data_IF_759316955578
#
_entry.id   IF_759316955578
#
_cell.length_a   1.000
_cell.length_b   1.000
_cell.length_c   1.000
_cell.angle_alpha   90.00
_cell.angle_beta   90.00
_cell.angle_gamma   90.00
#
_symmetry.space_group_name_H-M   'P 1'
#
loop_
_entity.id
_entity.type
_entity.pdbx_description
1 polymer ?
#
# COMPACT_ATOMS: atom_id res chain seq x y z
N UNK A 1 -4.65 12.89 -10.00
CA UNK A 1 -5.07 11.07 -9.97
C UNK A 1 -5.18 10.92 -8.41
N UNK A 2 -6.15 10.39 -8.03
CA UNK A 2 -6.34 10.02 -6.15
C UNK A 2 -5.88 8.74 -5.93
N UNK A 3 -5.02 8.28 -4.93
CA UNK A 3 -4.15 7.01 -4.64
C UNK A 3 -4.40 6.25 -3.70
N UNK A 4 -5.06 5.81 -3.19
CA UNK A 4 -5.25 4.43 -1.90
C UNK A 4 -3.86 3.69 -1.95
N UNK A 5 -3.35 3.30 -0.87
CA UNK A 5 -2.60 2.42 -0.07
C UNK A 5 -3.06 1.77 1.08
N UNK A 6 -2.75 0.44 1.16
CA UNK A 6 -3.61 -0.43 2.54
C UNK A 6 -2.15 -1.31 2.44
N UNK A 7 -2.14 -1.01 3.89
CA UNK A 7 -1.39 -1.90 4.80
C UNK A 7 -1.96 -2.93 5.58
N UNK A 8 -1.84 -4.47 5.35
CA UNK A 8 -2.17 -5.17 6.53
C UNK A 8 -1.19 -5.65 7.34
N UNK A 9 -1.95 -5.95 8.49
CA UNK A 9 -0.72 -5.76 10.40
C UNK A 9 -1.41 -6.74 11.01
N UNK A 10 -1.04 -7.90 11.08
CA UNK A 10 -0.91 -9.22 12.03
C UNK A 10 0.35 -9.09 13.04
N UNK A 11 0.02 -8.66 14.19
CA UNK A 11 1.12 -8.26 15.10
C UNK A 11 2.14 -7.82 14.01
N UNK A 12 2.95 -6.56 15.06
CA UNK A 12 3.90 -6.19 14.63
C UNK A 12 3.65 -4.66 14.18
N UNK A 13 2.73 -3.62 15.43
CA UNK A 13 2.29 -2.66 14.99
C UNK A 13 3.26 -2.05 15.06
N UNK A 14 4.59 -1.70 15.05
CA UNK A 14 5.87 -0.86 15.19
C UNK A 14 6.37 -0.57 13.90
N UNK A 15 6.25 -1.65 13.46
CA UNK A 15 6.61 -1.78 11.88
C UNK A 15 5.81 -1.42 10.98
N UNK A 16 4.69 -1.78 11.11
CA UNK A 16 3.66 -1.39 10.39
C UNK A 16 3.53 0.15 10.10
N UNK A 17 3.57 0.95 11.38
CA UNK A 17 3.74 2.24 11.95
C UNK A 17 4.74 3.03 11.17
N UNK A 18 5.97 2.56 10.92
CA UNK A 18 7.32 2.72 10.31
C UNK A 18 6.97 2.64 8.69
N UNK A 19 6.24 1.78 8.16
CA UNK A 19 6.19 1.56 6.58
C UNK A 19 4.98 2.66 6.29
N UNK A 20 4.02 3.23 7.35
CA UNK A 20 2.79 4.05 7.40
C UNK A 20 3.76 5.41 7.00
N UNK A 21 4.66 5.67 7.73
CA UNK A 21 4.97 6.85 7.96
C UNK A 21 6.40 7.04 6.89
N UNK A 22 7.10 6.59 6.30
CA UNK A 22 7.70 6.32 5.20
C UNK A 22 6.88 6.66 3.88
N UNK A 23 5.77 5.68 3.69
CA UNK A 23 4.55 6.04 2.79
C UNK A 23 4.11 7.69 2.54
N UNK A 24 3.31 8.01 3.99
CA UNK A 24 3.20 9.70 4.15
C UNK A 24 4.23 10.68 3.79
N UNK A 25 5.97 9.92 3.97
CA UNK A 25 6.33 10.87 3.78
C UNK A 25 6.89 11.31 2.65
N UNK A 26 7.16 10.53 1.57
CA UNK A 26 7.89 10.26 0.58
C UNK A 26 6.27 10.16 -0.71
N UNK A 27 5.58 10.32 -0.71
CA UNK A 27 3.90 10.43 -1.43
C UNK A 27 3.83 11.13 -1.30
N UNK A 28 4.36 12.29 -2.16
CA UNK A 28 3.63 14.14 -2.43
C UNK A 28 3.00 14.57 -3.56
N UNK A 29 3.19 13.64 -4.96
CA UNK A 29 3.03 14.95 -6.15
C UNK A 29 1.34 14.29 -5.86
N UNK A 30 0.90 13.53 -5.11
CA UNK A 30 -0.67 12.95 -5.69
C UNK A 30 -1.27 12.69 -4.01
N UNK A 31 -3.20 12.77 -3.81
CA UNK A 31 -3.41 12.81 -2.82
C UNK A 31 -3.45 10.87 -2.16
N UNK A 32 -3.31 11.12 -1.00
CA UNK A 32 -3.39 9.77 -0.85
C UNK A 32 -4.17 9.04 0.22
N UNK A 33 -4.85 8.11 0.09
CA UNK A 33 -5.20 7.79 1.35
C UNK A 33 -4.91 6.30 1.97
N UNK A 34 -4.47 6.58 2.97
CA UNK A 34 -3.62 5.17 3.40
C UNK A 34 -4.72 4.21 4.61
N UNK A 35 -4.97 2.86 4.14
CA UNK A 35 -5.67 1.94 4.87
C UNK A 35 -4.80 1.07 5.75
N UNK A 36 -4.78 1.40 7.61
CA UNK A 36 -4.12 0.30 8.08
C UNK A 36 -5.22 -0.95 8.88
N UNK A 37 -5.38 -1.93 8.33
CA UNK A 37 -5.99 -2.73 8.43
C UNK A 37 -5.72 -3.82 9.93
N UNK A 38 -5.89 -4.11 10.61
CA UNK A 38 -5.72 -4.99 11.83
C UNK A 38 -6.33 -6.17 11.51
N UNK A 39 -5.74 -7.23 11.17
CA UNK A 39 -5.91 -7.95 10.99
C UNK A 39 -6.88 -9.71 12.20
N UNK A 40 -7.29 -9.04 13.13
CA UNK A 40 -7.56 -9.50 14.20
C UNK A 40 -5.85 -9.93 14.99
N UNK A 41 -4.94 -9.30 15.33
CA UNK A 41 -3.93 -8.99 16.07
C UNK A 41 -4.03 -9.75 17.46
N UNK A 42 -3.89 -10.58 18.00
CA UNK A 42 -4.32 -10.56 19.38
C UNK A 42 -3.11 -9.86 20.57
N UNK A 43 -1.97 -9.72 19.89
CA UNK A 43 -1.07 -8.81 20.75
C UNK A 43 -0.85 -7.81 21.19
N UNK A 44 -2.92 -7.10 20.56
CA UNK A 44 -3.31 -5.53 20.74
C UNK A 44 -2.53 -4.15 19.68
N UNK A 45 -2.30 -5.01 18.37
CA UNK A 45 -1.81 -3.99 17.62
C UNK A 45 -2.82 -3.07 16.75
N UNK A 46 -4.20 -3.48 16.79
CA UNK A 46 -5.19 -2.61 16.43
C UNK A 46 -6.08 -1.83 17.21
N UNK A 47 -5.81 -1.45 18.79
CA UNK A 47 -5.74 -0.41 19.27
C UNK A 47 -4.68 0.02 18.98
N UNK A 48 -3.48 -0.06 19.01
CA UNK A 48 -2.06 0.77 18.87
C UNK A 48 -2.13 1.69 17.65
N UNK A 49 -2.25 1.25 16.62
CA UNK A 49 -2.95 1.70 15.31
C UNK A 49 -4.15 2.44 15.51
N UNK A 50 -4.91 2.50 16.47
CA UNK A 50 -6.13 3.61 16.14
C UNK A 50 -5.47 4.60 16.98
N UNK A 51 -4.76 4.26 18.26
CA UNK A 51 -4.19 5.32 19.00
C UNK A 51 -3.29 6.44 18.07
N UNK A 52 -2.43 5.79 18.11
CA UNK A 52 -1.25 6.43 17.21
C UNK A 52 -1.94 7.29 16.09
N UNK A 53 -2.75 6.79 15.16
CA UNK A 53 -3.52 7.61 14.33
C UNK A 53 -4.16 8.91 14.92
N UNK A 54 -4.93 8.49 16.11
CA UNK A 54 -5.67 9.72 17.05
C UNK A 54 -4.57 10.32 16.98
N UNK A 55 -4.06 9.81 17.93
CA UNK A 55 -2.95 10.68 18.77
C UNK A 55 -1.98 11.61 17.56
N UNK A 56 -2.08 11.79 16.65
CA UNK A 56 -1.19 12.26 15.44
C UNK A 56 0.06 11.57 15.28
N UNK A 57 0.03 10.41 15.72
CA UNK A 57 1.55 9.81 15.82
C UNK A 57 1.97 9.83 13.65
N UNK A 58 1.38 9.77 13.31
CA UNK A 58 1.81 9.85 11.74
C UNK A 58 1.75 11.13 11.08
N UNK A 59 2.44 12.32 10.48
CA UNK A 59 2.48 13.06 9.76
C UNK A 59 2.06 13.04 8.68
N UNK A 60 0.72 13.59 8.41
CA UNK A 60 0.38 13.93 7.08
C UNK A 60 0.45 15.03 6.60
N UNK A 61 0.32 14.93 4.96
CA UNK A 61 0.95 16.27 4.65
C UNK A 61 -0.92 16.72 4.05
N UNK A 62 -1.15 17.68 3.68
CA UNK A 62 -2.30 18.11 2.62
C UNK A 62 -2.74 17.27 1.76
N UNK A 63 -3.78 16.73 1.64
CA UNK A 63 -4.53 15.49 0.54
C UNK A 63 -4.15 14.46 0.79
N UNK A 64 -3.51 14.09 1.91
CA UNK A 64 -3.26 13.24 2.84
C UNK A 64 -4.46 12.69 4.19
N UNK A 65 -4.58 11.51 4.05
CA UNK A 65 -5.51 10.87 5.05
C UNK A 65 -5.14 9.47 5.77
N UNK A 66 -5.37 8.74 6.48
CA UNK A 66 -5.28 7.55 7.25
C UNK A 66 -6.36 6.82 8.08
N UNK A 67 -6.58 5.84 7.65
CA UNK A 67 -7.95 5.33 8.05
C UNK A 67 -7.24 4.15 8.66
N UNK A 68 -7.92 3.36 9.76
CA UNK A 68 -7.87 2.29 10.88
C UNK A 68 -8.72 1.37 10.08
N UNK A 69 -8.77 0.41 9.86
CA UNK A 69 -9.71 -0.71 10.01
C UNK A 69 -9.61 -2.37 10.64
N UNK A 70 -10.30 -2.17 11.99
CA UNK A 70 -9.93 -3.49 12.85
C UNK A 70 -10.83 -5.10 12.43
N UNK A 71 -10.01 -5.99 11.95
CA UNK A 71 -11.16 -7.46 11.53
C UNK A 71 -11.00 -7.99 12.93
N UNK A 72 -12.38 -8.41 12.87
CA UNK A 72 -12.69 -9.32 14.15
C UNK A 72 -12.24 -10.79 14.24
N UNK A 73 -11.44 -11.30 12.93
CA UNK A 73 -11.06 -12.31 12.67
C UNK A 73 -10.20 -12.33 11.89
N UNK A 74 -8.86 -13.11 11.73
CA UNK A 74 -7.87 -13.42 10.91
C UNK A 74 -7.93 -13.95 9.73
N UNK A 75 -8.56 -13.61 8.29
CA UNK A 75 -8.80 -14.12 7.09
C UNK A 75 -7.36 -14.24 6.62
N UNK A 76 -6.26 -14.01 6.36
CA UNK A 76 -4.92 -14.07 5.85
C UNK A 76 -5.24 -12.85 5.51
N UNK A 77 -3.83 -12.55 4.78
CA UNK A 77 -3.34 -11.25 3.79
C UNK A 77 -4.45 -10.62 2.75
N UNK A 78 -4.45 -11.60 2.11
CA UNK A 78 -5.32 -11.39 0.95
C UNK A 78 -7.08 -10.56 1.55
N UNK A 79 -7.56 -11.56 2.15
CA UNK A 79 -9.13 -11.13 2.90
C UNK A 79 -8.70 -10.30 4.01
N UNK A 80 -7.45 -9.17 4.33
CA UNK A 80 -7.23 -8.23 5.05
C UNK A 80 -7.23 -7.12 3.80
N UNK A 81 -6.64 -6.85 3.00
CA UNK A 81 -6.69 -6.46 1.58
C UNK A 81 -8.17 -5.94 1.23
N UNK A 82 -8.74 -7.22 1.19
CA UNK A 82 -10.33 -7.00 0.50
C UNK A 82 -10.89 -6.16 1.62
N UNK A 83 -10.67 -6.07 2.43
CA UNK A 83 -11.87 -5.43 3.26
C UNK A 83 -11.98 -3.65 3.02
N UNK A 84 -11.26 -3.30 2.34
CA UNK A 84 -11.28 -1.51 2.07
C UNK A 84 -11.54 -1.91 0.53
N UNK A 85 -11.72 -2.61 -0.45
CA UNK A 85 -12.19 -3.06 -1.52
C UNK A 85 -13.46 -2.14 -1.78
N UNK A 86 -14.17 -2.23 -1.26
CA UNK A 86 -16.04 -1.62 -1.74
C UNK A 86 -15.97 -0.52 -1.25
N UNK A 87 -15.01 0.28 0.02
CA UNK A 87 -14.28 1.95 0.18
C UNK A 87 -13.32 2.68 -0.80
N UNK A 88 -12.86 2.28 -1.94
CA UNK A 88 -11.93 2.24 -2.90
C UNK A 88 -12.74 3.02 -3.85
N UNK A 89 -12.31 4.60 -4.27
CA UNK A 89 -12.49 5.52 -5.22
C UNK A 89 -11.14 6.38 -5.49
N UNK A 90 -10.16 5.44 -5.75
CA UNK A 90 -8.89 5.86 -6.13
C UNK A 90 -8.51 5.49 -7.71
N UNK A 91 -7.90 5.70 -8.43
CA UNK A 91 -7.61 5.84 -9.58
C UNK A 91 -6.69 5.07 -9.72
N UNK A 92 -5.84 4.50 -8.77
CA UNK A 92 -4.71 3.39 -8.35
C UNK A 92 -4.68 3.20 -6.99
N UNK A 93 -4.81 1.69 -6.34
CA UNK A 93 -4.52 1.05 -5.31
C UNK A 93 -3.29 0.70 -5.17
N UNK A 94 -2.67 0.58 -3.82
CA UNK A 94 -1.12 -0.14 -3.61
C UNK A 94 -1.32 -1.09 -2.77
N UNK A 95 -0.92 -2.54 -3.01
CA UNK A 95 -0.89 -3.49 -1.93
C UNK A 95 0.16 -3.29 -1.58
N UNK A 96 0.43 -3.04 0.06
CA UNK A 96 1.63 -2.89 0.94
C UNK A 96 2.20 -4.03 1.57
N UNK A 97 3.71 -4.67 1.70
CA UNK A 97 3.33 -4.68 2.86
C UNK A 97 3.65 -4.07 4.33
N UNK A 98 3.61 -4.50 5.69
CA UNK A 98 3.86 -4.17 6.63
C UNK A 98 5.35 -3.64 7.19
N UNK A 99 6.27 -4.19 6.66
CA UNK A 99 7.93 -3.97 6.43
C UNK A 99 8.88 -3.03 5.55
N UNK A 100 7.79 -2.62 4.67
CA UNK A 100 8.08 -1.85 4.02
C UNK A 100 8.67 -0.46 4.25
N UNK A 101 9.84 -0.11 3.66
CA UNK A 101 10.43 1.38 3.99
C UNK A 101 10.61 2.12 2.33
N UNK A 102 9.84 3.10 1.97
CA UNK A 102 10.33 4.16 1.01
C UNK A 102 11.45 5.12 1.28
N UNK A 103 12.27 5.25 0.49
CA UNK A 103 13.52 6.44 0.09
C UNK A 103 13.01 7.15 -0.58
N UNK A 104 11.94 7.55 -1.46
CA UNK A 104 11.63 8.33 -2.46
C UNK A 104 10.16 8.24 -3.08
N UNK A 105 9.35 9.04 -3.54
CA UNK A 105 8.06 9.47 -4.49
C UNK A 105 7.91 7.83 -5.21
N UNK A 106 7.91 6.40 -4.64
CA UNK A 106 8.02 5.37 -5.61
C UNK A 106 6.30 5.63 -5.87
N UNK A 107 5.46 5.76 -4.96
CA UNK A 107 4.17 5.30 -5.39
C UNK A 107 3.83 6.32 -6.21
N UNK A 108 3.89 7.66 -6.41
CA UNK A 108 3.18 8.29 -7.37
C UNK A 108 3.93 8.04 -8.65
N UNK A 109 5.55 7.51 -8.69
CA UNK A 109 6.48 7.23 -9.80
C UNK A 109 5.42 6.03 -10.58
N UNK A 110 5.31 5.04 -10.16
CA UNK A 110 4.23 4.01 -10.12
C UNK A 110 2.92 4.54 -10.87
N UNK A 111 1.88 5.90 -10.18
CA UNK A 111 0.78 6.03 -10.40
C UNK A 111 1.02 6.52 -12.03
N UNK A 112 1.91 7.14 -12.02
CA UNK A 112 2.20 8.16 -13.49
C UNK A 112 2.64 7.49 -14.50
N UNK A 113 3.36 6.43 -14.31
CA UNK A 113 4.24 5.18 -14.71
C UNK A 113 2.47 4.62 -15.33
N UNK A 114 1.70 3.98 -14.46
CA UNK A 114 0.35 3.50 -14.81
C UNK A 114 -0.36 4.37 -15.59
N UNK A 115 -0.36 5.38 -15.21
CA UNK A 115 -1.58 6.72 -16.30
C UNK A 115 -0.99 6.69 -17.67
N UNK A 116 0.52 6.39 -18.39
CA UNK A 116 0.98 6.38 -19.51
C UNK A 116 0.92 5.10 -20.06
N UNK A 117 1.01 4.26 -19.46
CA UNK A 117 0.37 2.73 -20.20
C UNK A 117 -0.79 1.74 -19.65
N UNK A 118 -1.91 2.55 -20.40
CA UNK A 118 -3.13 1.83 -19.86
C UNK A 118 -3.50 0.59 -20.34
N UNK A 119 -2.28 0.15 -21.12
CA UNK A 119 -2.51 -1.41 -21.27
C UNK A 119 -1.94 -2.20 -20.46
N UNK A 120 -1.86 -1.81 -19.39
CA UNK A 120 -1.12 -2.24 -17.57
C UNK A 120 -2.33 -2.30 -16.76
N UNK A 121 -1.98 -3.34 -16.19
CA UNK A 121 -3.14 -3.75 -15.19
C UNK A 121 -2.52 -3.83 -13.91
N UNK A 122 -1.45 -4.10 -13.95
CA UNK A 122 -0.41 -3.83 -12.49
C UNK A 122 0.93 -3.53 -13.01
N UNK A 123 1.27 -3.10 -11.89
CA UNK A 123 3.21 -2.44 -12.17
C UNK A 123 3.52 -3.08 -10.82
N UNK A 124 4.53 -3.17 -10.36
CA UNK A 124 5.25 -3.10 -9.62
C UNK A 124 6.97 -2.53 -9.51
N UNK A 125 7.70 -1.98 -8.40
CA UNK A 125 9.37 -1.61 -8.36
C UNK A 125 9.85 -2.71 -8.85
N UNK A 126 10.88 -2.66 -9.71
CA UNK A 126 12.10 -3.61 -9.89
C UNK A 126 12.61 -3.62 -8.41
N UNK A 127 12.62 -4.92 -8.31
CA UNK A 127 14.11 -5.04 -7.12
C UNK A 127 15.47 -5.12 -7.67
N UNK A 128 16.20 -3.80 -7.15
CA UNK A 128 17.55 -3.35 -7.33
C UNK A 128 18.14 -4.70 -6.82
N UNK A 129 18.92 -5.61 -7.15
CA UNK A 129 19.91 -6.07 -6.51
C UNK A 129 20.95 -5.51 -6.08
N UNK A 130 21.72 -5.75 -4.87
CA UNK A 130 23.20 -5.11 -4.34
C UNK A 130 23.49 -4.81 -5.19
N UNK A 131 24.11 -5.22 -6.31
CA UNK A 131 25.58 -4.93 -6.79
C UNK A 131 24.91 -4.36 -8.30
N UNK A 132 24.35 -3.29 -8.41
CA UNK A 132 23.96 -2.14 -9.67
C UNK A 132 24.44 -1.33 -9.20
N UNK A 133 24.67 0.16 -9.68
CA UNK A 133 24.58 1.48 -9.96
C UNK A 133 23.07 2.06 -10.07
N UNK A 134 22.63 2.96 -9.89
CA UNK A 134 21.17 3.46 -9.57
C UNK A 134 21.04 3.93 -10.77
N UNK A 135 20.70 2.97 -11.77
CA UNK A 135 19.32 2.80 -13.01
C UNK A 135 17.99 3.17 -12.55
N UNK A 136 17.46 4.37 -12.97
CA UNK A 136 16.05 4.06 -12.79
C UNK A 136 15.50 2.62 -12.95
N UNK A 137 14.22 3.01 -12.17
CA UNK A 137 13.86 1.85 -11.32
C UNK A 137 12.95 1.40 -12.66
N UNK A 138 13.00 -0.05 -13.05
CA UNK A 138 12.24 -0.58 -14.12
C UNK A 138 11.32 -1.05 -13.52
N UNK A 139 9.94 -0.07 -14.17
CA UNK A 139 8.76 -0.86 -13.67
C UNK A 139 8.48 -2.51 -14.27
N UNK A 140 8.28 -3.39 -13.73
CA UNK A 140 7.63 -4.67 -14.28
C UNK A 140 6.57 -4.79 -14.19
N UNK A 141 5.65 -4.06 -15.79
CA UNK A 141 4.37 -4.84 -16.06
C UNK A 141 3.97 -5.85 -16.13
N UNK A 142 3.03 -6.16 -15.26
CA UNK A 142 2.21 -7.78 -16.00
C UNK A 142 0.86 -7.19 -16.89
N UNK A 143 1.54 -7.78 -18.28
CA UNK A 143 0.34 -7.69 -19.25
C UNK A 143 -0.66 -9.00 -19.77
N UNK A 144 -2.05 -8.59 -18.77
CA UNK A 144 -2.95 -9.56 -19.07
C UNK A 144 -2.94 -9.12 -20.73
N UNK A 145 -2.74 -10.72 -21.00
CA UNK A 145 -3.52 -10.99 -22.89
C UNK A 145 -4.79 -11.31 -22.62
N UNK A 146 -5.61 -11.30 -24.06
CA UNK A 146 -6.86 -11.64 -23.86
C UNK A 146 -7.52 -12.51 -22.80
N UNK A 147 -8.58 -12.02 -21.83
CA UNK A 147 -8.99 -12.95 -20.93
C UNK A 147 -9.06 -14.08 -21.59
N UNK A 148 -8.52 -15.33 -21.03
CA UNK A 148 -8.31 -16.93 -21.13
C UNK A 148 -9.16 -16.86 -19.46
N UNK A 149 -9.94 -18.03 -18.96
CA UNK A 149 -10.86 -18.07 -18.22
C UNK A 149 -9.91 -18.93 -16.74
N UNK A 150 -8.28 -18.79 -16.96
CA UNK A 150 -7.51 -19.46 -16.22
C UNK A 150 -7.83 -19.11 -14.78
N UNK A 151 -7.61 -19.15 -13.57
CA UNK A 151 -8.12 -18.99 -12.38
C UNK A 151 -6.64 -18.43 -11.96
N UNK A 152 -6.50 -16.95 -11.81
CA UNK A 152 -5.37 -16.53 -10.55
C UNK A 152 -5.76 -17.08 -9.11
N UNK A 153 -4.94 -18.22 -8.59
CA UNK A 153 -4.91 -17.98 -7.78
C UNK A 153 -4.07 -17.76 -6.63
N UNK A 154 -4.08 -16.63 -6.17
CA UNK A 154 -3.24 -16.66 -4.97
C UNK A 154 -2.98 -17.07 -4.02
#
# INVERSE_FOLDING_TARGET
>A
MELSACIVVYNGCDEALKAAQTVLQYTRRHPLTLYLVDNASPDGSGARLEAAVKGGALSTQPGQKVEVRCRKENGGFGTGHNTVLPELTSDYHFILNPDIQLTADTLSDLADWMAAHPDAVMARPGCASRMAVPRACRCGAVRCGPWSTASCRF
#
